data_IF_293101581785
#
_entry.id   IF_293101581785
#
_cell.length_a   1.000
_cell.length_b   1.000
_cell.length_c   1.000
_cell.angle_alpha   90.00
_cell.angle_beta   90.00
_cell.angle_gamma   90.00
#
_symmetry.space_group_name_H-M   'P 1'
#
loop_
_entity.id
_entity.type
_entity.pdbx_description
1 polymer ?
#
# COMPACT_ATOMS: atom_id res chain seq x y z
N UNK A 1 6.40 3.30 -7.81
CA UNK A 1 5.44 3.95 -7.41
C UNK A 1 5.80 5.71 -7.45
N UNK A 2 7.16 6.09 -6.75
CA UNK A 2 7.08 7.74 -7.07
C UNK A 2 7.51 8.64 -5.98
N UNK A 3 6.72 7.93 -4.73
CA UNK A 3 6.46 8.08 -3.22
C UNK A 3 7.76 7.11 -2.24
N UNK A 4 8.53 7.16 -1.38
CA UNK A 4 9.27 6.64 -1.06
C UNK A 4 8.37 5.09 0.33
N UNK A 5 8.99 3.92 -0.08
CA UNK A 5 8.13 2.84 1.06
C UNK A 5 9.19 2.10 1.48
N UNK A 6 8.98 1.70 2.61
CA UNK A 6 9.78 1.39 3.63
C UNK A 6 9.18 -0.23 4.09
N UNK A 7 9.13 -1.35 3.34
CA UNK A 7 8.51 -3.10 3.85
C UNK A 7 9.19 -3.99 4.85
N UNK A 8 8.90 -4.14 5.57
CA UNK A 8 9.07 -4.71 6.67
C UNK A 8 7.99 -6.18 6.76
N UNK A 9 8.44 -7.30 6.83
CA UNK A 9 8.05 -8.63 7.24
C UNK A 9 7.59 -8.68 8.73
N UNK A 10 6.72 -9.22 8.86
CA UNK A 10 5.98 -9.51 10.45
C UNK A 10 5.15 -10.89 10.44
N UNK A 11 5.23 -11.56 11.20
CA UNK A 11 4.65 -12.46 12.05
C UNK A 11 3.43 -12.70 11.92
N UNK A 12 2.90 -11.87 12.54
CA UNK A 12 1.69 -11.42 12.92
C UNK A 12 1.08 -9.59 13.00
N UNK A 13 0.62 -9.43 11.75
CA UNK A 13 0.13 -7.79 11.50
C UNK A 13 -0.69 -7.22 12.33
N UNK A 14 -1.49 -8.22 12.90
CA UNK A 14 -2.83 -7.81 13.06
C UNK A 14 -3.00 -7.60 14.81
N UNK A 15 -1.99 -7.96 15.49
CA UNK A 15 -1.09 -7.50 16.96
C UNK A 15 0.20 -6.78 16.81
N UNK A 16 0.18 -6.41 15.66
CA UNK A 16 1.56 -5.77 15.77
C UNK A 16 1.29 -4.44 15.41
N UNK A 17 2.40 -3.30 16.61
CA UNK A 17 2.23 -1.85 17.15
C UNK A 17 2.97 -1.22 15.90
N UNK A 18 1.72 -0.93 15.04
CA UNK A 18 2.34 -0.45 13.70
C UNK A 18 2.67 1.16 14.29
N UNK A 19 1.87 2.24 15.12
CA UNK A 19 1.88 3.44 15.62
C UNK A 19 3.39 3.84 16.33
N UNK A 20 3.66 2.85 16.94
CA UNK A 20 4.84 2.62 17.39
C UNK A 20 6.29 2.52 16.89
N UNK A 21 6.38 1.43 15.87
CA UNK A 21 7.12 0.78 14.86
C UNK A 21 7.36 1.92 13.85
N UNK A 22 6.18 2.30 13.53
CA UNK A 22 6.13 3.04 12.23
C UNK A 22 6.36 4.84 12.18
N UNK A 23 6.11 4.83 13.51
CA UNK A 23 6.15 7.16 13.93
C UNK A 23 7.83 6.83 13.47
N UNK A 24 8.65 6.08 14.10
CA UNK A 24 10.31 5.72 14.19
C UNK A 24 10.35 5.88 13.13
N UNK A 25 10.10 4.56 12.51
CA UNK A 25 10.67 4.44 11.02
C UNK A 25 10.53 5.67 10.06
N UNK A 26 9.49 6.23 10.45
CA UNK A 26 8.96 7.09 9.17
C UNK A 26 9.80 8.42 9.04
N UNK A 27 10.25 8.49 10.30
CA UNK A 27 11.96 9.73 10.37
C UNK A 27 12.88 9.35 10.63
N UNK A 28 13.31 8.31 10.26
CA UNK A 28 14.62 7.55 10.36
C UNK A 28 15.46 8.00 9.45
N UNK A 29 16.64 8.60 9.87
CA UNK A 29 17.89 9.49 9.10
C UNK A 29 18.37 8.47 7.91
N UNK A 30 18.09 7.36 7.43
CA UNK A 30 18.08 6.74 6.28
C UNK A 30 16.92 7.03 5.44
N UNK A 31 16.16 7.67 5.33
CA UNK A 31 14.88 8.39 5.19
C UNK A 31 14.90 9.77 5.04
N UNK A 32 15.77 10.51 4.37
CA UNK A 32 15.77 12.24 4.16
C UNK A 32 14.86 13.20 3.88
N UNK A 33 13.38 12.55 3.59
CA UNK A 33 12.52 13.19 3.09
C UNK A 33 11.16 12.32 3.59
N UNK A 34 11.61 11.27 4.91
CA UNK A 34 9.99 11.12 5.52
C UNK A 34 10.20 9.62 4.38
N UNK A 35 9.57 8.17 5.08
CA UNK A 35 8.92 7.26 4.30
C UNK A 35 7.56 6.64 4.45
N UNK A 36 6.74 5.96 3.68
CA UNK A 36 5.61 5.10 4.19
C UNK A 36 6.06 3.99 5.06
N UNK A 37 5.30 3.32 5.73
CA UNK A 37 6.19 2.37 6.21
C UNK A 37 4.80 1.05 6.25
N UNK A 38 5.41 -0.05 5.42
CA UNK A 38 4.30 -1.03 5.42
C UNK A 38 4.96 -2.55 6.29
N UNK A 39 4.18 -2.45 7.65
CA UNK A 39 4.25 -4.13 7.88
C UNK A 39 3.44 -5.14 7.20
N UNK A 40 4.14 -6.47 6.94
CA UNK A 40 3.58 -7.00 5.90
C UNK A 40 3.67 -8.43 6.73
N UNK A 41 2.71 -9.34 6.98
CA UNK A 41 2.49 -10.61 7.11
C UNK A 41 2.68 -11.41 5.37
N UNK A 42 3.29 -12.73 5.14
CA UNK A 42 2.85 -13.51 4.86
C UNK A 42 2.05 -14.60 5.15
N UNK A 43 1.01 -14.80 4.26
CA UNK A 43 -0.12 -15.88 4.67
C UNK A 43 0.49 -17.11 3.65
N UNK A 44 0.92 -17.26 2.10
CA UNK A 44 1.94 -17.80 1.72
C UNK A 44 2.07 -17.24 0.40
N UNK A 45 2.72 -17.78 -0.60
CA UNK A 45 3.08 -17.48 -1.93
C UNK A 45 2.42 -16.71 -2.56
N UNK A 46 0.92 -16.37 -2.59
CA UNK A 46 0.26 -15.79 -3.56
C UNK A 46 -0.81 -14.90 -2.64
N UNK A 47 -0.89 -14.91 -0.99
CA UNK A 47 -1.56 -14.20 -0.22
C UNK A 47 -0.71 -13.28 1.03
N UNK A 48 -0.88 -12.01 1.22
CA UNK A 48 -0.31 -11.35 2.09
C UNK A 48 -1.38 -10.36 2.63
N UNK A 49 -0.62 -10.31 4.37
CA UNK A 49 -1.97 -9.00 4.71
C UNK A 49 -0.93 -7.93 5.19
N UNK A 50 -1.14 -6.50 5.17
CA UNK A 50 -0.44 -5.82 5.40
C UNK A 50 -1.38 -4.52 6.40
N UNK A 51 -0.58 -3.52 7.38
CA UNK A 51 -0.98 -2.77 7.76
C UNK A 51 0.33 -1.35 7.32
N UNK A 52 -0.45 -0.41 7.37
CA UNK A 52 0.43 0.75 7.10
C UNK A 52 0.53 2.01 7.72
N UNK A 53 1.65 2.49 8.00
CA UNK A 53 2.00 3.80 8.34
C UNK A 53 2.05 4.56 7.88
N UNK A 54 0.99 5.75 6.94
CA UNK A 54 1.86 6.64 6.24
C UNK A 54 2.17 8.00 6.66
N UNK A 55 3.06 8.08 5.46
CA UNK A 55 4.28 9.74 5.96
C UNK A 55 3.43 10.70 5.86
N UNK A 56 3.42 11.64 7.07
CA UNK A 56 2.83 12.68 7.79
C UNK A 56 1.18 12.51 8.37
N UNK A 57 0.58 11.53 7.84
CA UNK A 57 -1.17 10.87 8.32
C UNK A 57 -0.99 9.94 9.71
N UNK A 58 0.13 9.06 9.27
CA UNK A 58 0.00 7.88 10.70
C UNK A 58 -0.89 6.59 9.79
N UNK A 59 -1.13 5.92 10.79
CA UNK A 59 -2.24 4.43 10.55
C UNK A 59 -3.70 4.43 10.03
N UNK A 60 -3.14 4.14 8.13
CA UNK A 60 -4.61 4.25 7.15
C UNK A 60 -5.01 2.93 7.09
N UNK A 61 -6.20 2.95 6.88
CA UNK A 61 -7.22 1.67 6.23
C UNK A 61 -6.33 1.06 5.06
N UNK A 62 -5.76 1.79 4.04
CA UNK A 62 -5.47 1.37 2.76
C UNK A 62 -4.82 2.41 2.59
N UNK A 63 -3.61 1.89 1.33
CA UNK A 63 -2.54 2.40 0.81
C UNK A 63 -2.19 1.87 0.06
N UNK A 64 -2.71 2.28 -1.74
CA UNK A 64 -2.71 1.44 -2.87
C UNK A 64 -1.34 1.42 -3.57
N UNK A 65 -0.48 2.56 -3.38
CA UNK A 65 0.94 2.36 -3.80
C UNK A 65 1.90 1.74 -2.65
N UNK A 66 1.13 2.06 -1.04
CA UNK A 66 1.88 0.68 -0.41
C UNK A 66 1.58 -0.79 -0.21
N UNK A 67 0.32 -1.27 -0.82
CA UNK A 67 0.17 -2.77 -1.50
C UNK A 67 0.85 -2.82 -2.58
N UNK A 68 0.95 -1.80 -3.48
CA UNK A 68 1.86 -2.65 -4.68
C UNK A 68 3.29 -2.45 -4.69
N UNK A 69 4.06 -1.64 -3.23
CA UNK A 69 4.79 -1.41 -3.18
C UNK A 69 5.34 -2.59 -2.11
N UNK A 70 4.48 -3.23 -1.29
CA UNK A 70 4.97 -4.49 -0.70
C UNK A 70 4.69 -5.85 -1.37
N UNK A 71 4.08 -5.76 -2.62
CA UNK A 71 3.63 -6.78 -3.50
C UNK A 71 5.39 -6.83 -4.22
N UNK A 72 5.83 -6.00 -4.58
CA UNK A 72 7.05 -6.09 -5.31
C UNK A 72 8.64 -6.47 -4.70
N UNK A 73 8.16 -5.91 -3.26
CA UNK A 73 9.42 -6.07 -2.04
C UNK A 73 9.66 -7.24 -2.12
N UNK A 74 7.86 -8.13 -1.48
CA UNK A 74 7.94 -9.60 -1.24
C UNK A 74 8.50 -10.35 -2.62
N UNK A 75 8.19 -9.73 -3.62
CA UNK A 75 8.19 -10.88 -4.74
C UNK A 75 10.35 -10.68 -5.10
N UNK A 76 10.73 -9.44 -5.12
CA UNK A 76 12.01 -9.29 -5.39
C UNK A 76 12.97 -10.55 -4.16
N UNK A 77 12.51 -10.44 -3.09
CA UNK A 77 12.97 -11.13 -2.24
C UNK A 77 12.49 -12.67 -2.06
N UNK A 78 12.02 -13.15 -3.20
CA UNK A 78 11.74 -14.54 -3.19
C UNK A 78 10.14 -15.31 -2.38
N UNK A 79 9.80 -13.96 -1.88
CA UNK A 79 8.89 -14.41 -0.60
C UNK A 79 7.57 -14.91 -1.42
N UNK A 80 6.61 -13.98 -2.42
CA UNK A 80 5.82 -14.47 -2.73
C UNK A 80 5.89 -14.33 -4.49
N UNK A 81 5.32 -15.00 -5.49
CA UNK A 81 4.64 -14.78 -6.29
C UNK A 81 4.22 -13.43 -7.13
N UNK A 82 4.35 -13.70 -8.33
CA UNK A 82 4.37 -11.98 -9.04
C UNK A 82 2.88 -11.57 -8.80
N UNK A 83 1.78 -12.80 -8.91
CA UNK A 83 0.33 -12.27 -8.44
C UNK A 83 0.33 -12.59 -7.66
N UNK A 84 -0.22 -11.44 -6.12
CA UNK A 84 -0.75 -11.87 -4.99
C UNK A 84 -2.16 -10.78 -4.47
N UNK A 85 -2.33 -11.79 -3.76
CA UNK A 85 -3.68 -11.09 -3.40
C UNK A 85 -3.51 -10.45 -1.93
N UNK A 86 -4.28 -9.07 -1.70
CA UNK A 86 -4.05 -8.49 -0.43
C UNK A 86 -5.12 -8.75 0.44
N UNK A 87 -5.17 -9.71 1.55
CA UNK A 87 -6.11 -9.92 2.26
C UNK A 87 -6.82 -9.05 3.19
N UNK A 88 -8.19 -9.02 3.30
CA UNK A 88 -9.03 -7.48 4.23
C UNK A 88 -9.33 -6.46 2.74
N UNK A 89 -9.03 -6.45 2.02
CA UNK A 89 -8.87 -4.90 1.16
C UNK A 89 -9.41 -5.78 -0.44
N UNK A 90 -9.52 -7.05 -0.22
CA UNK A 90 -10.07 -7.59 -1.63
C UNK A 90 -9.46 -7.19 -2.82
N UNK A 91 -7.94 -6.69 -3.01
CA UNK A 91 -6.66 -6.29 -3.86
C UNK A 91 -6.64 -7.40 -4.35
N UNK A 92 -5.99 -7.33 -5.96
CA UNK A 92 -5.35 -8.30 -6.47
C UNK A 92 -4.05 -7.21 -7.38
N UNK A 93 -2.64 -8.04 -7.01
CA UNK A 93 -1.37 -7.17 -7.20
C UNK A 93 -0.34 -8.02 -8.12
N UNK A 94 -0.39 -7.78 -9.61
CA UNK A 94 0.76 -8.17 -10.35
C UNK A 94 1.72 -7.56 -10.79
N UNK A 95 2.99 -8.05 -10.38
CA UNK A 95 4.18 -7.19 -11.07
C UNK A 95 4.37 -8.28 -12.64
N UNK A 96 4.07 -7.63 -13.30
CA UNK A 96 3.84 -7.47 -15.21
C UNK A 96 5.23 -7.87 -15.67
N UNK A 97 5.35 -8.69 -16.51
CA UNK A 97 6.80 -9.20 -17.42
C UNK A 97 7.62 -7.56 -17.98
N UNK A 98 6.60 -6.86 -18.05
CA UNK A 98 7.02 -5.52 -18.70
C UNK A 98 7.73 -4.17 -17.10
N UNK A 99 7.68 -5.42 -15.77
CA UNK A 99 7.94 -4.16 -14.26
C UNK A 99 6.59 -3.20 -14.39
N UNK A 100 5.54 -3.11 -15.18
CA UNK A 100 4.18 -2.24 -14.17
C UNK A 100 3.69 -3.25 -13.11
N UNK A 101 3.31 -2.87 -12.49
CA UNK A 101 2.33 -2.84 -11.30
C UNK A 101 1.18 -2.97 -11.43
N UNK A 102 0.16 -3.83 -11.80
CA UNK A 102 -1.14 -3.83 -11.91
C UNK A 102 -1.69 -4.13 -10.42
N UNK A 103 -2.87 -3.30 -10.41
CA UNK A 103 -3.55 -3.53 -8.97
C UNK A 103 -4.73 -3.50 -9.92
N UNK A 104 -5.65 -4.46 -9.25
CA UNK A 104 -7.17 -4.86 -9.62
C UNK A 104 -7.87 -5.02 -7.99
N UNK A 105 -9.16 -3.88 -7.85
CA UNK A 105 -9.54 -4.27 -6.83
C UNK A 105 -11.51 -3.88 -7.57
N UNK A 106 -12.10 -3.92 -6.42
CA UNK A 106 -13.48 -3.59 -6.30
C UNK A 106 -13.84 -1.99 -6.84
N UNK A 107 -14.91 -1.60 -7.79
CA UNK A 107 -15.13 -0.12 -7.67
C UNK A 107 -16.76 -0.42 -6.80
N UNK A 108 -17.40 -0.19 -6.12
CA UNK A 108 -18.64 0.17 -5.63
C UNK A 108 -18.99 1.63 -5.47
N UNK A 109 -19.84 2.19 -5.96
CA UNK A 109 -20.82 3.48 -6.10
C UNK A 109 -21.61 3.84 -4.76
N UNK A 110 -21.43 4.35 -3.89
CA UNK A 110 -21.67 4.75 -2.70
C UNK A 110 -22.82 5.57 -2.45
N UNK A 111 -22.47 6.60 -3.58
CA UNK A 111 -23.68 7.72 -3.70
C UNK A 111 -23.70 8.16 -5.42
N UNK A 112 -24.58 8.65 -5.67
CA UNK A 112 -24.29 9.76 -7.05
C UNK A 112 -24.94 11.28 -6.41
N UNK A 113 -24.47 12.28 -6.85
CA UNK A 113 -24.36 13.64 -6.69
C UNK A 113 -24.33 14.53 -8.11
N UNK A 114 -24.99 16.05 -8.04
CA UNK A 114 -24.84 16.90 -9.23
C UNK A 114 -24.10 18.02 -8.51
N UNK A 115 -22.77 18.42 -9.15
CA UNK A 115 -22.07 19.55 -8.57
C UNK A 115 -22.41 20.82 -9.68
N UNK A 116 -23.74 21.63 -8.92
CA UNK A 116 -24.01 22.81 -9.81
C UNK A 116 -22.71 24.07 -9.94
N UNK A 117 -21.77 24.13 -9.65
CA UNK A 117 -20.78 24.52 -9.48
C UNK A 117 -19.76 24.71 -10.87
N UNK A 118 -20.31 25.30 -11.83
CA UNK A 118 -19.47 25.73 -13.11
C UNK A 118 -17.88 25.68 -13.19
N UNK A 119 -17.35 26.50 -11.84
CA UNK A 119 -15.63 26.86 -11.45
C UNK A 119 -14.71 25.52 -11.09
N UNK A 120 -15.92 24.53 -11.07
CA UNK A 120 -15.16 23.11 -10.20
C UNK A 120 -14.91 22.56 -11.80
N UNK A 121 -15.06 22.42 -12.15
CA UNK A 121 -14.86 21.71 -14.02
C UNK A 121 -13.79 22.28 -15.03
N UNK A 122 -12.85 22.54 -14.73
CA UNK A 122 -11.62 22.97 -14.72
C UNK A 122 -10.36 22.27 -14.58
N UNK A 123 -10.70 20.56 -15.27
CA UNK A 123 -10.18 19.53 -15.01
C UNK A 123 -9.30 19.50 -15.90
N UNK A 124 -8.11 20.56 -16.17
CA UNK A 124 -7.29 20.22 -17.37
C UNK A 124 -6.88 19.20 -17.79
N UNK A 125 -6.89 18.89 -18.75
CA UNK A 125 -6.01 17.20 -19.20
C UNK A 125 -4.62 17.67 -19.31
#
# INVERSE_FOLDING_TARGET
MGNPHAVTIVDNVSDFDVKKYGSILEINEVFPNKTNVEFVEIKDPENIKMRVWERGTGETLACGTGACASVVACNLNGLTKRSVKLLGVNLNIELGEDNHVYMTGPAVTVFEGELNNPKVLKLTR
#
